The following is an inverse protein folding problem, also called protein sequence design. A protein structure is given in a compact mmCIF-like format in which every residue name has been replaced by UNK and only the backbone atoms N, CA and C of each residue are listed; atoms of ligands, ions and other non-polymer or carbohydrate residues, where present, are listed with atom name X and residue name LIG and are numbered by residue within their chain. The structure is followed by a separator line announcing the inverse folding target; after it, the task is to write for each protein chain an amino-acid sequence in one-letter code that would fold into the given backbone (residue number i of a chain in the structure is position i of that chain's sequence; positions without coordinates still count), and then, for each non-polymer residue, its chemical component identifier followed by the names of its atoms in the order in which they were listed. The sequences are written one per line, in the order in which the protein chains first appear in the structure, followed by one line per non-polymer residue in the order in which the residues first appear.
data_IF_068340505895
#
_entry.id   IF_068340505895
#
_cell.length_a   1.000
_cell.length_b   1.000
_cell.length_c   1.000
_cell.angle_alpha   90.00
_cell.angle_beta   90.00
_cell.angle_gamma   90.00
#
_symmetry.space_group_name_H-M   'P 1'
#
loop_
_entity.id
_entity.type
_entity.pdbx_description
1 polymer ?
#
# COMPACT_ATOMS: atom_id res chain seq x y z
N UNK A 1 10.27 4.89 -6.25
CA UNK A 1 9.74 5.37 -5.16
C UNK A 1 10.03 6.62 -5.13
N UNK A 2 11.70 7.28 -5.12
CA UNK A 2 12.18 8.05 -4.42
C UNK A 2 11.90 9.69 -5.07
N UNK A 3 11.60 9.54 -6.17
CA UNK A 3 11.25 11.19 -6.77
C UNK A 3 9.79 11.23 -6.37
N UNK A 4 8.71 10.68 -5.99
CA UNK A 4 7.23 10.71 -5.61
C UNK A 4 7.44 10.67 -4.01
N UNK A 5 8.23 10.49 -3.37
CA UNK A 5 8.61 10.62 -1.57
C UNK A 5 8.81 11.91 -1.67
N UNK A 6 10.09 12.29 -2.91
CA UNK A 6 10.53 13.82 -2.70
C UNK A 6 8.99 14.62 -3.51
N UNK A 7 8.60 14.28 -4.07
CA UNK A 7 7.52 15.35 -4.49
C UNK A 7 6.27 15.68 -2.85
N UNK A 8 5.88 14.51 -2.02
CA UNK A 8 5.20 14.48 -1.06
C UNK A 8 5.61 14.56 0.25
N UNK A 9 7.01 15.01 0.27
CA UNK A 9 7.25 15.52 1.77
C UNK A 9 8.68 16.37 1.65
N UNK A 10 8.90 17.41 2.37
CA UNK A 10 10.23 18.01 2.64
C UNK A 10 11.71 17.32 2.93
N UNK A 11 12.58 18.20 2.04
CA UNK A 11 14.18 16.93 2.42
C UNK A 11 14.59 16.19 3.55
N UNK A 12 14.00 16.93 4.86
CA UNK A 12 14.61 16.53 6.22
C UNK A 12 13.63 14.96 6.25
N UNK A 13 12.09 14.91 5.80
CA UNK A 13 11.46 13.82 6.07
C UNK A 13 12.07 12.24 5.05
N UNK A 14 12.21 13.14 4.00
CA UNK A 14 12.46 12.13 2.39
C UNK A 14 14.02 11.53 2.88
N UNK A 15 14.72 12.39 3.43
CA UNK A 15 16.09 11.61 3.82
C UNK A 15 15.80 10.39 4.82
N UNK A 16 15.18 10.39 5.79
CA UNK A 16 14.61 9.43 6.48
C UNK A 16 14.12 8.08 6.06
N UNK A 17 12.84 8.96 5.19
CA UNK A 17 12.27 7.17 4.50
C UNK A 17 13.62 6.85 3.68
N UNK A 18 14.17 7.20 2.36
CA UNK A 18 15.23 6.25 1.83
C UNK A 18 16.24 6.22 2.84
N UNK A 19 16.55 6.56 3.83
CA UNK A 19 17.93 5.74 4.51
C UNK A 19 17.23 4.27 5.21
N UNK A 20 15.78 4.38 5.41
CA UNK A 20 14.99 3.40 5.46
C UNK A 20 15.66 2.11 5.25
N UNK A 21 16.39 0.74 5.61
CA UNK A 21 17.01 -0.30 4.96
C UNK A 21 15.20 -1.01 4.99
N UNK A 22 15.67 -1.49 3.96
CA UNK A 22 14.34 -2.52 3.01
C UNK A 22 15.00 -3.91 3.78
N UNK A 23 13.96 -4.75 4.63
CA UNK A 23 14.01 -6.00 4.69
C UNK A 23 14.96 -6.83 3.51
N UNK A 24 15.90 -7.85 3.69
CA UNK A 24 16.70 -8.55 3.28
C UNK A 24 15.57 -9.73 1.63
N UNK A 25 14.38 -9.64 2.32
CA UNK A 25 13.57 -10.58 1.38
C UNK A 25 12.57 -9.38 0.66
N UNK A 26 12.90 -8.54 0.39
CA UNK A 26 12.88 -7.19 -0.79
C UNK A 26 13.46 -7.49 -1.92
N UNK A 27 12.79 -7.72 -2.78
CA UNK A 27 13.43 -7.50 -4.08
C UNK A 27 12.99 -6.62 -4.70
N UNK A 28 12.02 -6.14 -4.60
CA UNK A 28 11.91 -4.71 -4.92
C UNK A 28 10.68 -3.69 -4.18
N UNK A 29 11.22 -2.80 -4.19
CA UNK A 29 10.64 -1.63 -3.34
C UNK A 29 9.27 -1.11 -4.38
N UNK A 30 8.00 -1.66 -3.57
CA UNK A 30 6.48 -1.58 -4.30
C UNK A 30 5.96 -0.51 -3.32
N UNK A 31 5.26 0.17 -3.14
CA UNK A 31 3.89 1.18 -3.23
C UNK A 31 2.79 0.30 -2.91
N UNK A 32 2.56 0.23 -1.12
CA UNK A 32 1.16 -0.39 -1.07
C UNK A 32 0.27 0.50 -0.77
N UNK A 33 -0.10 1.61 -0.23
CA UNK A 33 -0.40 2.20 0.07
C UNK A 33 -2.06 2.67 -0.96
N UNK A 34 -3.03 2.68 -1.05
CA UNK A 34 -4.27 2.89 -1.59
C UNK A 34 -5.30 4.50 -1.17
N UNK A 35 -5.40 5.07 -2.23
CA UNK A 35 -5.96 6.70 -1.16
C UNK A 35 -7.24 6.05 -1.15
N UNK A 36 -8.02 6.22 -0.12
CA UNK A 36 -9.11 5.93 0.80
C UNK A 36 -10.43 6.47 0.06
N UNK A 37 -11.34 6.32 -0.56
CA UNK A 37 -12.21 7.01 -1.09
C UNK A 37 -13.48 8.32 -0.78
N UNK A 38 -13.59 7.81 0.58
CA UNK A 38 -13.82 9.04 1.56
C UNK A 38 -12.52 9.67 2.80
N UNK A 39 -11.24 9.62 2.42
CA UNK A 39 -10.02 10.02 3.13
C UNK A 39 -10.23 9.17 4.67
N UNK A 40 -11.42 9.01 4.76
CA UNK A 40 -10.97 8.18 5.91
C UNK A 40 -10.33 7.01 6.01
N UNK A 41 -9.11 6.61 7.03
CA UNK A 41 -8.38 5.76 6.80
C UNK A 41 -8.51 5.14 8.06
N UNK A 42 -9.47 3.65 8.18
CA UNK A 42 -9.55 2.69 8.88
C UNK A 42 -8.09 1.47 8.94
N UNK A 43 -8.56 1.02 10.77
CA UNK A 43 -7.67 -0.46 10.58
C UNK A 43 -8.31 -1.39 9.44
N UNK A 44 -9.57 -1.53 9.36
CA UNK A 44 -10.17 -2.34 8.32
C UNK A 44 -9.62 -1.81 7.10
N UNK A 45 -9.46 -0.65 6.43
CA UNK A 45 -8.70 -0.81 5.25
C UNK A 45 -7.53 -0.99 4.89
N UNK A 46 -6.87 -0.51 5.94
CA UNK A 46 -5.33 -1.44 6.52
C UNK A 46 -5.31 -2.73 6.15
N UNK A 47 -6.26 -3.27 6.65
CA UNK A 47 -6.17 -4.71 6.56
C UNK A 47 -6.55 -5.37 5.29
N UNK A 48 -7.07 -4.78 4.03
CA UNK A 48 -7.91 -5.37 3.32
C UNK A 48 -6.87 -5.18 2.09
N UNK A 49 -6.33 -3.74 2.35
CA UNK A 49 -4.94 -3.75 0.98
C UNK A 49 -4.55 -4.70 1.27
N UNK A 50 -3.75 -4.87 2.56
CA UNK A 50 -2.41 -5.62 2.77
C UNK A 50 -2.94 -7.28 2.23
N UNK A 51 -3.84 -7.51 2.92
CA UNK A 51 -4.38 -9.13 2.51
C UNK A 51 -4.37 -8.96 0.88
N UNK A 52 -5.31 -7.98 0.02
CA UNK A 52 -5.23 -8.26 -1.07
C UNK A 52 -3.60 -7.98 -1.99
N UNK A 53 -2.86 -7.56 -1.32
CA UNK A 53 -1.51 -7.06 -2.27
C UNK A 53 -0.93 -7.69 -1.61
N UNK A 54 -0.56 -8.66 -0.38
CA UNK A 54 0.41 -9.10 0.24
C UNK A 54 0.43 -10.45 0.33
N UNK A 55 -1.29 -11.11 -0.02
CA UNK A 55 -1.09 -12.75 0.00
C UNK A 55 -1.81 -12.61 -1.35
N UNK A 56 -1.82 -13.63 -2.18
CA UNK A 56 -2.23 -13.95 -3.41
C UNK A 56 -3.79 -14.93 -2.92
N UNK A 57 -4.53 -13.95 -2.76
CA UNK A 57 -6.09 -14.12 -2.53
C UNK A 57 -6.99 -14.83 -3.92
N UNK A 58 -5.81 -14.55 -4.86
CA UNK A 58 -6.83 -15.08 -6.17
C UNK A 58 -7.89 -16.03 -6.46
N UNK A 59 -6.90 -17.38 -5.46
CA UNK A 59 -7.93 -18.79 -5.63
C UNK A 59 -9.18 -18.52 -4.81
N UNK A 60 -9.44 -17.37 -3.99
CA UNK A 60 -10.29 -17.32 -3.19
C UNK A 60 -11.32 -15.98 -3.72
N UNK A 61 -10.89 -15.64 -4.66
CA UNK A 61 -12.28 -14.53 -5.39
C UNK A 61 -12.92 -14.90 -6.40
N UNK A 62 -14.34 -15.06 -6.10
CA UNK A 62 -15.35 -15.70 -6.79
C UNK A 62 -16.13 -14.24 -7.37
N UNK A 63 -15.32 -13.92 -9.27
CA UNK A 63 -16.43 -13.25 -9.66
C UNK A 63 -18.11 -13.40 -10.03
N UNK A 64 -18.25 -12.18 -9.21
CA UNK A 64 -19.91 -11.73 -9.42
C UNK A 64 -19.92 -10.38 -9.18
N UNK A 65 -21.15 -10.06 -9.49
CA UNK A 65 -21.19 -8.45 -9.15
C UNK A 65 -22.14 -8.21 -7.59
N UNK A 66 -20.80 -8.56 -6.55
CA UNK A 66 -21.37 -8.02 -5.28
C UNK A 66 -22.24 -6.62 -5.08
N UNK A 67 -22.29 -5.53 -5.72
CA UNK A 67 -23.12 -4.42 -5.24
C UNK A 67 -24.68 -4.56 -5.87
N UNK A 68 -24.82 -5.43 -6.16
CA UNK A 68 -26.49 -5.97 -6.54
C UNK A 68 -27.15 -6.12 -4.99
N UNK A 69 -26.55 -6.05 -3.99
CA UNK A 69 -27.46 -6.16 -2.26
C UNK A 69 -27.23 -5.05 -1.85
#
# INVERSE_FOLDING_TARGET
NVRRISSMFDQPPVARILATSLYPSVTKDRRLWRGEIKGEYSIKSAYRICVQELIDTSHLRVNGNWNLV
#
